data_IF_917326065565
#
_entry.id   IF_917326065565
#
_cell.length_a   1.000
_cell.length_b   1.000
_cell.length_c   1.000
_cell.angle_alpha   90.00
_cell.angle_beta   90.00
_cell.angle_gamma   90.00
#
_symmetry.space_group_name_H-M   'P 1'
#
loop_
_entity.id
_entity.type
_entity.pdbx_description
1 polymer ?
#
# COMPACT_ATOMS: atom_id res chain seq x y z
N UNK A 1 -2.59 -40.08 15.06
CA UNK A 1 -2.53 -38.44 14.09
C UNK A 1 -3.87 -37.51 14.37
N UNK A 2 -3.74 -37.14 14.50
CA UNK A 2 -4.79 -36.10 15.83
C UNK A 2 -5.32 -35.17 14.12
N UNK A 3 -4.41 -34.57 13.22
CA UNK A 3 -4.72 -33.82 12.63
C UNK A 3 -5.62 -34.33 11.51
N UNK A 4 -5.29 -35.53 11.00
CA UNK A 4 -5.77 -36.27 10.18
C UNK A 4 -7.29 -36.45 10.20
N UNK A 5 -7.45 -36.98 11.68
CA UNK A 5 -9.09 -37.41 12.12
C UNK A 5 -9.71 -35.95 12.46
N UNK A 6 -9.16 -34.88 12.32
CA UNK A 6 -9.69 -33.97 12.61
C UNK A 6 -10.27 -32.60 11.53
N UNK A 7 -9.89 -33.13 10.52
CA UNK A 7 -8.98 -32.78 9.03
C UNK A 7 -10.77 -31.63 8.81
N UNK A 8 -11.39 -32.60 8.93
CA UNK A 8 -13.00 -31.18 8.59
C UNK A 8 -13.08 -30.20 9.60
N UNK A 9 -12.70 -30.20 10.78
CA UNK A 9 -12.44 -28.78 11.99
C UNK A 9 -11.67 -28.01 11.15
N UNK A 10 -9.87 -28.45 10.93
CA UNK A 10 -9.25 -27.56 10.17
C UNK A 10 -9.59 -26.75 8.80
N UNK A 11 -10.06 -27.80 8.13
CA UNK A 11 -10.66 -26.78 6.82
C UNK A 11 -11.50 -26.33 6.95
N UNK A 12 -12.74 -26.28 8.06
CA UNK A 12 -13.58 -25.30 8.05
C UNK A 12 -13.22 -24.08 8.98
N UNK A 13 -11.74 -24.09 9.75
CA UNK A 13 -11.18 -22.78 10.57
C UNK A 13 -10.61 -22.08 9.24
N UNK A 14 -9.84 -22.87 8.46
CA UNK A 14 -8.88 -22.11 7.20
C UNK A 14 -10.49 -21.30 6.56
N UNK A 15 -11.50 -22.50 6.07
CA UNK A 15 -12.60 -21.20 5.22
C UNK A 15 -12.88 -20.42 6.25
N UNK A 16 -13.62 -20.24 7.35
CA UNK A 16 -13.44 -19.21 8.00
C UNK A 16 -12.71 -17.77 8.09
N UNK A 17 -11.52 -18.14 8.23
CA UNK A 17 -10.23 -17.52 8.33
C UNK A 17 -10.56 -16.38 6.65
N UNK A 18 -10.62 -17.11 5.96
CA UNK A 18 -10.26 -16.45 4.76
C UNK A 18 -11.94 -16.15 4.32
N UNK A 19 -13.14 -16.21 4.53
CA UNK A 19 -13.78 -15.60 4.73
C UNK A 19 -14.19 -14.39 5.40
N UNK A 20 -13.58 -14.41 6.80
CA UNK A 20 -13.40 -13.07 7.40
C UNK A 20 -12.49 -11.70 6.79
N UNK A 21 -11.12 -12.52 6.37
CA UNK A 21 -10.44 -11.73 5.64
C UNK A 21 -11.01 -11.23 4.26
N UNK A 22 -11.87 -12.13 3.33
CA UNK A 22 -12.02 -11.08 2.42
C UNK A 22 -13.44 -10.18 2.97
N UNK A 23 -14.40 -10.67 3.63
CA UNK A 23 -15.11 -9.72 4.50
C UNK A 23 -14.67 -8.32 4.80
N UNK A 24 -13.18 -8.56 5.79
CA UNK A 24 -12.60 -7.56 5.86
C UNK A 24 -12.54 -6.34 4.82
N UNK A 25 -11.80 -7.25 3.92
CA UNK A 25 -11.09 -6.27 3.09
C UNK A 25 -11.66 -5.47 2.09
N UNK A 26 -13.48 -5.81 2.30
CA UNK A 26 -14.77 -5.24 1.32
C UNK A 26 -15.22 -4.09 2.41
N UNK A 27 -14.84 -4.24 3.99
CA UNK A 27 -15.34 -3.78 4.59
C UNK A 27 -14.36 -2.32 5.10
N UNK A 28 -13.50 -2.36 5.17
CA UNK A 28 -12.04 -1.66 5.26
C UNK A 28 -11.34 -0.91 4.34
N UNK A 29 -11.85 -1.76 3.17
CA UNK A 29 -10.90 -1.26 1.81
C UNK A 29 -9.58 -1.19 1.86
N UNK A 30 -8.78 -0.92 1.00
CA UNK A 30 -7.53 -1.40 0.25
C UNK A 30 -7.28 -0.34 0.32
N UNK A 31 -5.77 0.44 1.54
CA UNK A 31 -4.90 1.91 1.50
C UNK A 31 -4.12 1.73 0.63
N UNK A 32 -4.07 2.14 -0.62
CA UNK A 32 -3.60 2.05 -1.57
C UNK A 32 -2.02 3.03 -1.26
N UNK A 33 -1.15 3.06 -1.67
CA UNK A 33 -0.20 4.06 -1.67
C UNK A 33 -0.32 4.65 -3.02
N UNK A 34 0.98 6.22 -2.48
CA UNK A 34 0.24 7.19 -3.73
C UNK A 34 1.38 6.66 -4.86
N UNK A 35 1.80 5.68 -5.27
CA UNK A 35 2.52 4.62 -6.17
C UNK A 35 1.60 4.68 -7.79
N UNK A 36 0.33 4.13 -6.54
CA UNK A 36 -1.23 3.57 -7.52
C UNK A 36 -1.90 4.82 -7.63
N UNK A 37 -2.70 5.57 -6.15
CA UNK A 37 -3.38 6.80 -6.69
C UNK A 37 -2.89 7.87 -7.15
N UNK A 38 -1.39 8.32 -6.96
CA UNK A 38 -1.06 9.41 -7.16
C UNK A 38 -1.26 9.90 -5.71
N UNK A 39 -0.25 11.19 -5.43
CA UNK A 39 -0.52 12.03 -4.65
C UNK A 39 1.14 12.15 -4.15
N UNK A 40 1.54 13.51 -3.31
CA UNK A 40 3.10 13.38 -2.53
C UNK A 40 2.63 13.22 -1.31
N UNK A 41 4.21 12.70 -1.05
CA UNK A 41 4.80 12.19 0.71
C UNK A 41 6.12 13.04 0.86
N UNK A 42 6.11 14.00 1.69
CA UNK A 42 6.86 14.45 1.80
C UNK A 42 7.83 14.16 3.55
N UNK A 43 8.65 14.02 3.52
CA UNK A 43 9.42 13.40 4.94
C UNK A 43 10.21 14.90 5.13
N UNK A 44 9.93 15.38 7.04
CA UNK A 44 10.89 16.07 6.89
C UNK A 44 11.34 15.67 8.74
N UNK A 45 12.72 16.41 9.00
CA UNK A 45 13.16 15.81 10.58
C UNK A 45 13.52 17.28 10.88
N UNK A 46 13.58 17.28 12.10
CA UNK A 46 13.51 18.51 12.90
C UNK A 46 14.66 18.37 13.67
N UNK A 47 15.81 19.76 13.71
CA UNK A 47 16.67 19.26 14.02
C UNK A 47 16.75 19.53 15.83
N UNK A 48 15.49 19.76 16.55
CA UNK A 48 15.21 19.98 17.84
C UNK A 48 14.42 18.98 18.42
N UNK A 49 13.26 19.80 18.60
CA UNK A 49 12.03 18.79 19.14
C UNK A 49 10.80 19.21 17.75
N UNK A 50 10.82 17.86 17.90
CA UNK A 50 9.56 18.05 16.45
C UNK A 50 8.24 18.86 17.44
N UNK A 51 7.25 19.40 16.92
CA UNK A 51 6.20 19.99 17.20
C UNK A 51 4.77 18.98 17.16
N UNK A 52 4.17 19.53 18.29
CA UNK A 52 2.89 18.30 18.47
C UNK A 52 2.15 18.99 17.05
N UNK A 53 1.87 17.20 17.19
CA UNK A 53 0.91 17.11 15.93
C UNK A 53 -0.44 18.07 15.72
N UNK A 54 -1.14 17.89 16.98
CA UNK A 54 -2.00 18.72 16.41
C UNK A 54 -1.73 20.16 16.69
N UNK A 55 -1.05 20.83 16.72
CA UNK A 55 -0.55 21.99 16.24
C UNK A 55 -0.60 22.19 14.69
N UNK A 56 0.16 21.19 13.71
CA UNK A 56 0.84 21.13 12.78
C UNK A 56 -0.68 20.72 12.25
N UNK A 57 -1.38 19.71 12.29
CA UNK A 57 -2.78 19.62 11.79
C UNK A 57 -3.59 20.83 11.64
N UNK A 58 -3.86 21.65 12.80
CA UNK A 58 -4.51 23.00 12.47
C UNK A 58 -3.92 24.15 11.66
N UNK A 59 -2.59 24.00 11.50
CA UNK A 59 -1.97 24.70 10.05
C UNK A 59 -2.09 23.84 8.83
N UNK A 60 -1.83 22.79 8.61
CA UNK A 60 -1.75 22.09 7.56
C UNK A 60 -3.60 22.18 6.96
N UNK A 61 -4.45 22.35 7.89
CA UNK A 61 -6.01 22.16 7.55
C UNK A 61 -6.00 23.73 6.94
N UNK A 62 -5.73 24.63 7.15
CA UNK A 62 -5.76 25.76 6.62
C UNK A 62 -5.23 26.51 5.10
N UNK A 63 -4.41 25.54 4.73
CA UNK A 63 -3.78 25.15 3.31
C UNK A 63 -4.90 24.79 2.30
N UNK A 64 -5.76 24.26 2.87
CA UNK A 64 -7.29 23.70 1.71
C UNK A 64 -6.48 22.62 0.64
N UNK A 65 -5.42 22.26 1.17
CA UNK A 65 -4.68 20.87 0.01
C UNK A 65 -5.72 19.88 0.22
N UNK A 66 -6.64 19.75 0.18
CA UNK A 66 -7.44 18.26 1.00
C UNK A 66 -7.04 17.25 1.51
N UNK A 67 -7.14 16.25 2.22
CA UNK A 67 -7.05 15.51 3.38
C UNK A 67 -5.93 15.08 3.44
N UNK A 68 -5.07 15.85 4.68
CA UNK A 68 -3.25 15.79 4.29
C UNK A 68 -3.44 14.39 5.64
N UNK A 69 -2.46 13.64 5.62
CA UNK A 69 -2.26 12.59 6.68
C UNK A 69 -0.39 12.91 7.41
N UNK A 70 -1.23 12.97 8.50
CA UNK A 70 0.61 13.73 9.30
C UNK A 70 0.74 12.20 10.04
N UNK A 71 1.97 11.76 9.89
CA UNK A 71 2.52 10.38 10.59
C UNK A 71 3.89 10.93 11.18
N UNK A 72 3.94 10.79 12.55
CA UNK A 72 5.19 10.62 13.22
C UNK A 72 6.13 9.58 12.83
N UNK A 73 7.66 9.68 12.36
CA UNK A 73 8.78 9.05 11.88
C UNK A 73 9.91 9.28 12.58
N UNK A 74 10.39 7.86 13.84
CA UNK A 74 11.57 8.60 14.02
C UNK A 74 11.37 9.35 15.76
N UNK A 75 12.04 9.91 16.05
CA UNK A 75 12.17 10.71 17.50
C UNK A 75 11.87 12.17 16.74
N UNK A 76 12.10 12.41 16.18
CA UNK A 76 11.89 14.39 15.39
C UNK A 76 11.24 14.19 14.07
N UNK A 77 10.69 13.53 13.20
CA UNK A 77 10.38 13.30 12.31
C UNK A 77 8.87 13.60 11.79
N UNK A 78 8.44 14.43 11.01
CA UNK A 78 6.98 13.81 10.18
C UNK A 78 7.06 13.29 8.47
N UNK A 79 6.04 12.51 8.24
CA UNK A 79 5.44 12.12 7.37
C UNK A 79 4.14 12.45 6.98
N UNK A 80 3.97 14.23 6.01
CA UNK A 80 3.04 13.93 5.55
C UNK A 80 2.64 13.36 3.71
N UNK A 81 1.64 12.80 4.12
CA UNK A 81 1.01 12.47 2.55
C UNK A 81 -0.03 13.97 2.31
N UNK A 82 -0.11 13.94 1.04
CA UNK A 82 -1.25 15.35 0.76
C UNK A 82 -1.61 14.25 -0.33
N UNK A 83 -2.17 15.31 -1.74
CA UNK A 83 -2.13 15.08 -2.89
C UNK A 83 -1.30 15.51 -3.47
N UNK A 84 -1.11 15.36 -5.10
CA UNK A 84 0.06 15.28 -6.00
C UNK A 84 0.40 17.30 -5.74
N UNK A 85 1.23 17.66 -5.08
CA UNK A 85 1.44 19.20 -5.01
C UNK A 85 2.81 19.98 -6.07
N UNK A 86 2.30 21.01 -6.97
CA UNK A 86 3.35 21.52 -7.31
C UNK A 86 4.41 22.58 -6.25
N UNK A 87 5.34 22.60 -7.29
CA UNK A 87 6.53 23.15 -6.56
C UNK A 87 6.19 24.42 -5.71
N UNK A 88 4.89 25.06 -5.86
CA UNK A 88 4.77 26.38 -5.18
C UNK A 88 3.99 25.99 -3.48
N UNK A 89 3.37 25.07 -3.89
CA UNK A 89 2.61 24.19 -2.69
C UNK A 89 3.09 23.55 -1.93
N UNK A 90 4.91 22.60 -2.52
CA UNK A 90 5.35 21.89 -1.83
C UNK A 90 6.32 23.00 -0.69
N UNK A 91 6.94 24.15 -1.61
CA UNK A 91 7.17 25.39 -0.44
C UNK A 91 6.91 26.16 0.55
N UNK A 92 5.51 26.12 0.04
CA UNK A 92 4.28 26.34 0.98
C UNK A 92 4.21 25.60 2.12
N UNK A 93 4.18 24.55 1.75
CA UNK A 93 3.75 22.61 2.90
C UNK A 93 4.85 22.76 3.79
N UNK A 94 6.23 23.06 3.30
CA UNK A 94 7.25 23.15 4.42
C UNK A 94 7.48 24.44 4.89
N UNK A 95 7.02 25.60 4.77
CA UNK A 95 7.13 26.83 5.91
C UNK A 95 5.97 26.65 6.68
N UNK A 96 4.85 26.08 6.37
CA UNK A 96 4.08 25.75 7.32
C UNK A 96 4.95 24.59 8.35
N UNK A 97 5.25 23.44 8.12
CA UNK A 97 5.65 22.45 9.21
C UNK A 97 6.55 23.04 9.69
N UNK A 98 7.34 24.21 9.05
CA UNK A 98 8.43 24.99 10.18
C UNK A 98 7.83 26.09 11.18
N UNK A 99 6.32 26.46 11.16
CA UNK A 99 5.45 26.98 11.49
C UNK A 99 6.13 28.52 11.46
N UNK A 100 6.16 28.69 10.42
CA UNK A 100 6.36 30.00 9.96
C UNK A 100 8.11 30.08 10.10
N UNK A 101 8.63 29.34 10.18
CA UNK A 101 10.35 29.12 10.09
C UNK A 101 10.96 29.15 11.68
N UNK A 102 9.96 28.81 12.56
CA UNK A 102 10.34 28.64 14.41
C UNK A 102 10.90 27.32 14.64
N UNK A 103 10.44 26.47 13.78
CA UNK A 103 10.82 25.23 14.30
C UNK A 103 12.34 24.68 12.94
N UNK A 104 13.39 24.89 12.89
CA UNK A 104 14.39 24.50 11.71
C UNK A 104 14.15 22.76 11.61
N UNK A 105 13.91 22.91 10.33
CA UNK A 105 13.38 21.08 9.72
C UNK A 105 14.52 21.34 8.32
N UNK A 106 14.76 19.97 8.35
CA UNK A 106 15.54 19.58 7.38
C UNK A 106 14.57 18.82 6.28
N UNK A 107 14.09 18.86 4.84
CA UNK A 107 13.54 17.87 4.23
C UNK A 107 14.46 16.47 3.76
N UNK A 108 13.80 15.22 4.08
CA UNK A 108 14.93 14.03 4.23
C UNK A 108 14.44 13.79 2.84
N UNK A 109 13.53 13.55 1.96
CA UNK A 109 12.85 13.44 0.91
C UNK A 109 11.41 13.87 1.04
N UNK A 110 11.50 14.12 -0.43
CA UNK A 110 10.20 14.60 -1.30
C UNK A 110 9.60 13.19 -2.32
N UNK A 111 8.55 13.11 -2.65
CA UNK A 111 7.97 12.24 -4.18
C UNK A 111 7.05 12.78 -4.48
N UNK A 112 6.76 13.27 -5.26
CA UNK A 112 5.40 13.68 -5.89
C UNK A 112 5.24 12.68 -7.03
N UNK A 113 4.22 11.98 -7.27
CA UNK A 113 3.09 11.58 -8.24
C UNK A 113 2.03 11.91 -8.70
N UNK A 114 1.78 12.29 -10.05
CA UNK A 114 0.61 12.98 -10.47
C UNK A 114 -0.43 11.75 -10.81
N UNK A 115 -1.60 11.76 -10.58
CA UNK A 115 -2.97 11.27 -10.87
C UNK A 115 -2.67 10.25 -11.54
N UNK A 116 -2.41 11.27 -13.19
CA UNK A 116 -2.23 10.27 -14.64
C UNK A 116 -1.28 8.99 -14.53
N UNK A 117 -0.07 9.32 -13.94
CA UNK A 117 1.23 8.54 -13.75
C UNK A 117 0.77 7.03 -12.80
N UNK A 118 -0.32 7.79 -11.29
CA UNK A 118 -0.61 6.32 -10.73
C UNK A 118 -1.47 5.15 -10.94
N UNK A 119 -2.18 6.02 -12.06
CA UNK A 119 -3.51 5.16 -13.07
C UNK A 119 -2.85 4.46 -13.79
N UNK A 120 -1.26 4.95 -14.51
CA UNK A 120 -0.76 3.83 -15.53
C UNK A 120 0.03 3.05 -14.78
N UNK A 121 0.59 3.30 -13.90
CA UNK A 121 1.20 2.57 -12.85
C UNK A 121 0.64 1.39 -12.66
N UNK A 122 -0.92 2.24 -11.56
CA UNK A 122 -2.15 0.36 -11.48
C UNK A 122 -2.49 -0.52 -12.44
N UNK A 123 -2.54 0.19 -14.00
CA UNK A 123 -2.72 -0.63 -15.10
C UNK A 123 -1.83 -1.65 -15.44
N UNK A 124 -0.80 -1.15 -15.29
CA UNK A 124 0.74 -1.97 -15.53
C UNK A 124 0.51 -3.10 -14.93
N UNK A 125 0.59 -2.44 -13.65
CA UNK A 125 0.67 -3.64 -12.01
C UNK A 125 -0.45 -4.79 -12.61
N UNK A 126 -1.72 -4.16 -12.75
CA UNK A 126 -2.39 -5.31 -12.98
C UNK A 126 -2.46 -6.35 -14.24
N UNK A 127 -1.79 -5.73 -15.27
CA UNK A 127 -1.63 -6.06 -16.49
C UNK A 127 -0.72 -7.13 -16.24
N UNK A 128 0.58 -6.87 -15.25
CA UNK A 128 1.82 -7.82 -14.96
C UNK A 128 1.48 -9.07 -14.22
N UNK A 129 0.46 -8.89 -13.38
CA UNK A 129 0.35 -9.69 -12.32
C UNK A 129 -0.63 -10.89 -13.09
N UNK A 130 -1.62 -10.07 -13.75
CA UNK A 130 -2.85 -11.25 -14.87
C UNK A 130 -1.35 -12.25 -15.60
N UNK A 131 -0.46 -11.62 -16.44
CA UNK A 131 0.36 -12.22 -17.22
C UNK A 131 1.60 -13.26 -16.40
N UNK A 132 2.03 -12.43 -15.19
CA UNK A 132 2.92 -13.37 -14.55
C UNK A 132 1.56 -14.93 -14.16
N UNK A 133 0.72 -14.47 -13.72
CA UNK A 133 -0.28 -15.65 -13.17
C UNK A 133 -0.65 -16.31 -14.49
N UNK A 134 -0.58 -16.40 -15.27
CA UNK A 134 -1.06 -17.16 -16.82
C UNK A 134 0.18 -17.63 -16.74
N UNK A 135 1.43 -17.10 -16.67
CA UNK A 135 2.76 -17.92 -16.87
C UNK A 135 2.76 -18.72 -16.29
N UNK A 136 2.80 -18.97 -15.07
CA UNK A 136 2.89 -19.86 -13.59
C UNK A 136 2.37 -20.55 -13.90
N UNK A 137 0.45 -20.52 -14.54
CA UNK A 137 -0.78 -21.68 -14.53
C UNK A 137 -0.06 -22.60 -15.81
N UNK A 138 0.63 -21.94 -17.07
CA UNK A 138 0.81 -22.57 -18.35
C UNK A 138 2.53 -23.46 -18.05
N UNK A 139 3.49 -22.88 -17.29
CA UNK A 139 4.51 -23.45 -17.07
C UNK A 139 4.17 -24.20 -16.29
N UNK A 140 3.61 -24.28 -15.14
CA UNK A 140 2.64 -25.96 -14.14
C UNK A 140 2.27 -26.57 -15.04
N UNK A 141 1.27 -26.66 -15.60
CA UNK A 141 0.60 -27.13 -16.82
C UNK A 141 1.36 -28.28 -17.75
N UNK A 142 2.07 -27.42 -18.16
CA UNK A 142 3.47 -27.94 -19.12
C UNK A 142 4.55 -29.06 -18.18
N UNK A 143 5.28 -28.74 -17.22
CA UNK A 143 5.96 -29.44 -16.28
C UNK A 143 5.47 -30.31 -16.18
N UNK A 144 4.59 -30.64 -15.60
CA UNK A 144 3.19 -31.74 -15.00
C UNK A 144 2.16 -32.65 -16.07
N UNK A 145 2.66 -32.42 -17.20
CA UNK A 145 1.85 -32.50 -18.79
C UNK A 145 2.24 -34.24 -17.96
N UNK A 146 3.17 -34.91 -17.69
CA UNK A 146 3.13 -36.49 -18.09
C UNK A 146 2.89 -36.88 -17.03
N UNK A 147 2.16 -35.80 -15.92
CA UNK A 147 1.67 -37.00 -14.82
C UNK A 147 0.29 -36.75 -14.45
N UNK A 148 -0.44 -36.80 -14.99
CA UNK A 148 -1.58 -35.53 -15.82
C UNK A 148 -2.78 -37.08 -14.80
N UNK A 149 -2.44 -38.23 -14.28
CA UNK A 149 -3.15 -39.02 -13.79
C UNK A 149 -2.98 -39.49 -12.35
N UNK A 150 -3.74 -39.48 -11.24
CA UNK A 150 -5.54 -38.90 -11.73
C UNK A 150 -5.59 -37.85 -11.62
N UNK A 151 -5.10 -37.02 -11.08
CA UNK A 151 -5.84 -34.76 -11.45
C UNK A 151 -4.73 -34.27 -12.32
N UNK A 152 -5.93 -33.52 -13.70
CA UNK A 152 -5.52 -32.54 -14.52
C UNK A 152 -4.28 -31.82 -14.42
N UNK A 153 -3.01 -31.96 -14.86
CA UNK A 153 -1.75 -30.63 -14.50
C UNK A 153 -2.45 -29.30 -14.51
N UNK A 154 -3.35 -29.08 -15.40
CA UNK A 154 -4.18 -27.69 -15.33
C UNK A 154 -4.89 -27.29 -13.46
N UNK A 155 -5.21 -27.97 -13.06
CA UNK A 155 -5.36 -27.69 -11.41
C UNK A 155 -4.55 -27.63 -10.56
N UNK A 156 -3.39 -28.11 -10.74
CA UNK A 156 -2.40 -27.60 -10.05
C UNK A 156 -1.83 -26.39 -10.52
N UNK A 157 -1.97 -26.02 -11.58
CA UNK A 157 -1.67 -24.71 -12.08
C UNK A 157 -2.50 -23.45 -11.18
N UNK A 158 -3.86 -23.77 -11.50
CA UNK A 158 -4.81 -22.99 -10.88
C UNK A 158 -4.73 -22.58 -9.24
N UNK A 159 -4.51 -24.31 -8.38
CA UNK A 159 -4.19 -24.02 -6.79
C UNK A 159 -2.92 -23.47 -6.83
N UNK A 160 -1.74 -23.27 -7.29
CA UNK A 160 -0.86 -23.14 -7.11
C UNK A 160 -0.84 -21.37 -6.96
N UNK A 161 -1.67 -20.73 -7.89
CA UNK A 161 -2.55 -19.17 -7.79
C UNK A 161 -3.20 -18.90 -6.99
N UNK A 162 -4.00 -19.99 -6.34
CA UNK A 162 -5.25 -19.58 -4.97
C UNK A 162 -4.51 -19.62 -3.98
N UNK A 163 -3.36 -20.41 -3.04
CA UNK A 163 -2.47 -20.63 -2.38
C UNK A 163 -1.46 -19.34 -2.49
#
# INVERSE_FOLDING_TARGET
MFIVKHKKIFIGISIALVLFSIVSLFVFGLKVGIDFKGGALTEVVYKTERPKQVALNQSLDALNFGSMLLQPTGDFGYIVKSRDLNDAEHALLLKTLSLGGKNELTEAGFNSIGPSVGKELTRKAIIAIILVSLAIICFIAFAFRKVSKPVSSWRYGFIAIVT
#
